data_IF_921206068845
#
_entry.id   IF_921206068845
#
_cell.length_a   1.000
_cell.length_b   1.000
_cell.length_c   1.000
_cell.angle_alpha   90.00
_cell.angle_beta   90.00
_cell.angle_gamma   90.00
#
_symmetry.space_group_name_H-M   'P 1'
#
loop_
_entity.id
_entity.type
_entity.pdbx_description
1 polymer ?
#
# COMPACT_ATOMS: atom_id res chain seq x y z
N UNK A 1 35.87 -40.21 -36.41
CA UNK A 1 36.66 -39.77 -35.06
C UNK A 1 35.30 -38.63 -35.87
N UNK A 2 34.51 -38.44 -34.68
CA UNK A 2 33.61 -36.59 -34.34
C UNK A 2 32.00 -37.31 -34.94
N UNK A 3 31.18 -37.62 -33.88
CA UNK A 3 30.01 -37.57 -34.15
C UNK A 3 28.94 -37.96 -32.60
N UNK A 4 29.78 -37.76 -31.70
CA UNK A 4 28.56 -37.64 -30.48
C UNK A 4 28.25 -37.17 -29.20
N UNK A 5 29.12 -35.89 -29.87
CA UNK A 5 28.59 -34.33 -29.31
C UNK A 5 27.49 -33.79 -29.44
N UNK A 6 26.53 -33.93 -30.68
CA UNK A 6 25.22 -32.89 -31.05
C UNK A 6 24.27 -33.54 -29.87
N UNK A 7 24.19 -34.81 -29.50
CA UNK A 7 22.61 -35.19 -28.90
C UNK A 7 22.82 -34.78 -27.57
N UNK A 8 24.26 -34.78 -26.52
CA UNK A 8 24.13 -34.38 -25.33
C UNK A 8 24.21 -32.62 -25.27
N UNK A 9 24.53 -32.21 -26.24
CA UNK A 9 24.41 -30.05 -26.26
C UNK A 9 22.50 -30.02 -25.97
N UNK A 10 22.61 -31.08 -27.02
CA UNK A 10 20.78 -30.86 -27.66
C UNK A 10 19.86 -31.19 -25.99
N UNK A 11 20.10 -31.98 -25.79
CA UNK A 11 18.96 -32.38 -24.35
C UNK A 11 19.18 -31.32 -23.24
N UNK A 12 21.21 -31.28 -23.25
CA UNK A 12 21.02 -29.75 -22.05
C UNK A 12 20.93 -28.72 -22.32
N UNK A 13 20.30 -28.09 -23.61
CA UNK A 13 19.80 -26.99 -24.04
C UNK A 13 18.53 -26.86 -23.78
N UNK A 14 17.45 -27.63 -24.43
CA UNK A 14 16.36 -28.11 -24.14
C UNK A 14 15.90 -28.26 -22.69
N UNK A 15 16.57 -28.86 -21.73
CA UNK A 15 16.62 -28.91 -20.17
C UNK A 15 16.77 -27.46 -19.63
N UNK A 16 17.92 -26.47 -20.29
CA UNK A 16 17.96 -25.17 -20.10
C UNK A 16 16.71 -24.46 -20.53
N UNK A 17 16.36 -24.06 -21.44
CA UNK A 17 15.34 -23.60 -22.42
C UNK A 17 13.94 -23.36 -20.97
N UNK A 18 13.80 -24.99 -20.68
CA UNK A 18 12.33 -25.29 -20.18
C UNK A 18 12.52 -24.62 -18.87
N UNK A 19 13.89 -24.69 -18.33
CA UNK A 19 13.81 -24.01 -17.00
C UNK A 19 13.49 -22.14 -16.75
N UNK A 20 14.43 -21.76 -17.95
CA UNK A 20 14.49 -20.55 -18.24
C UNK A 20 13.02 -20.16 -18.35
N UNK A 21 12.17 -20.39 -18.83
CA UNK A 21 10.65 -20.58 -19.19
C UNK A 21 9.56 -20.60 -18.45
N UNK A 22 10.17 -21.59 -17.40
CA UNK A 22 9.54 -21.55 -16.25
C UNK A 22 9.52 -20.40 -15.12
N UNK A 23 10.88 -20.07 -14.90
CA UNK A 23 11.23 -19.15 -14.46
C UNK A 23 10.59 -17.38 -14.48
N UNK A 24 10.83 -17.21 -15.94
CA UNK A 24 10.07 -16.57 -16.86
C UNK A 24 8.93 -15.88 -16.57
N UNK A 25 7.40 -17.17 -16.84
CA UNK A 25 6.58 -17.32 -16.14
C UNK A 25 6.22 -17.15 -14.93
N UNK A 26 6.91 -17.25 -13.86
CA UNK A 26 6.87 -17.27 -12.42
C UNK A 26 7.19 -15.98 -12.28
N UNK A 27 8.04 -15.41 -12.87
CA UNK A 27 8.91 -13.81 -12.66
C UNK A 27 7.42 -12.77 -13.28
N UNK A 28 6.88 -13.29 -14.80
CA UNK A 28 6.07 -12.59 -15.20
C UNK A 28 4.48 -12.67 -14.17
N UNK A 29 4.47 -13.99 -13.16
CA UNK A 29 3.10 -14.04 -12.22
C UNK A 29 2.97 -13.17 -10.98
N UNK A 30 4.48 -12.92 -10.52
CA UNK A 30 4.85 -12.07 -9.34
C UNK A 30 4.64 -10.83 -9.94
N UNK A 31 5.18 -10.07 -11.06
CA UNK A 31 4.51 -9.02 -11.15
C UNK A 31 3.67 -8.56 -11.62
N UNK A 32 2.84 -9.39 -11.93
CA UNK A 32 1.24 -9.15 -12.16
C UNK A 32 0.17 -9.73 -10.85
N UNK A 33 1.41 -10.13 -10.12
CA UNK A 33 0.90 -10.09 -8.15
C UNK A 33 0.70 -8.61 -7.84
N UNK A 34 2.46 -8.40 -7.92
CA UNK A 34 2.48 -6.82 -7.44
C UNK A 34 1.62 -5.74 -7.96
N UNK A 35 1.64 -5.79 -9.35
CA UNK A 35 0.94 -5.00 -10.18
C UNK A 35 -1.01 -5.10 -9.43
N UNK A 36 -1.24 -6.20 -9.38
CA UNK A 36 -2.87 -6.03 -8.94
C UNK A 36 -2.46 -5.60 -7.33
N UNK A 37 -1.68 -6.20 -6.59
CA UNK A 37 -1.62 -5.66 -5.01
C UNK A 37 -1.39 -4.34 -5.00
N UNK A 38 -0.61 -3.27 -5.69
CA UNK A 38 -0.70 -1.91 -5.86
C UNK A 38 -1.79 -1.57 -6.40
N UNK A 39 -2.88 -2.36 -7.44
CA UNK A 39 -3.56 -1.60 -8.06
C UNK A 39 -5.11 -1.85 -7.00
N UNK A 40 -4.80 -2.94 -6.03
CA UNK A 40 -5.63 -2.91 -5.32
C UNK A 40 -5.67 -1.86 -4.05
N UNK A 41 -4.40 -1.77 -3.68
CA UNK A 41 -3.84 -0.68 -2.95
C UNK A 41 -3.41 0.79 -3.61
N UNK A 42 -4.32 1.36 -5.16
CA UNK A 42 -4.58 2.23 -5.46
C UNK A 42 -5.39 2.89 -3.93
N UNK A 43 -4.43 4.08 -3.81
CA UNK A 43 -4.78 4.95 -2.92
C UNK A 43 -6.32 5.14 -2.51
N UNK A 44 -7.28 5.65 -1.86
CA UNK A 44 -8.55 6.12 -1.98
C UNK A 44 -8.20 7.08 -2.51
N UNK A 45 -9.04 7.94 -3.19
CA UNK A 45 -8.47 9.47 -3.49
C UNK A 45 -8.89 9.93 -2.49
N UNK A 46 -7.57 10.70 -1.91
CA UNK A 46 -7.42 11.43 -0.72
C UNK A 46 -8.21 13.11 -0.66
N UNK A 47 -9.05 13.45 -1.94
CA UNK A 47 -10.20 14.19 -1.85
C UNK A 47 -11.40 13.85 -1.24
N UNK A 48 -11.73 12.48 -1.59
CA UNK A 48 -12.93 11.81 -0.83
C UNK A 48 -12.69 11.46 0.63
N UNK A 49 -11.81 11.25 1.07
CA UNK A 49 -11.01 10.80 2.28
C UNK A 49 -10.90 12.21 3.25
N UNK A 50 -10.56 12.99 2.36
CA UNK A 50 -10.17 14.27 3.28
C UNK A 50 -11.71 14.95 3.58
N UNK A 51 -12.56 14.83 2.60
CA UNK A 51 -13.73 15.54 2.51
C UNK A 51 -14.81 14.29 3.95
N UNK A 52 -14.56 13.33 3.90
CA UNK A 52 -15.45 12.50 4.95
C UNK A 52 -14.82 12.63 5.99
N UNK A 53 -13.57 12.63 6.01
CA UNK A 53 -13.37 13.20 7.69
C UNK A 53 -13.47 14.24 8.03
N UNK A 54 -13.84 15.32 7.43
CA UNK A 54 -14.20 16.59 7.96
C UNK A 54 -15.71 16.29 8.31
N UNK A 55 -16.21 15.91 7.77
CA UNK A 55 -18.19 15.69 8.10
C UNK A 55 -17.87 14.97 9.43
N UNK A 56 -16.55 14.02 10.28
CA UNK A 56 -16.87 13.42 11.45
C UNK A 56 -17.23 14.48 12.51
N UNK A 57 -16.70 15.76 12.22
CA UNK A 57 -16.94 16.94 12.94
C UNK A 57 -16.41 17.32 14.71
N UNK A 58 -15.88 15.75 15.07
CA UNK A 58 -14.35 15.85 15.91
C UNK A 58 -13.29 16.50 15.78
N UNK A 59 -12.48 17.06 16.82
CA UNK A 59 -11.38 17.34 16.78
C UNK A 59 -10.52 16.91 18.39
N UNK A 60 -9.45 16.98 17.86
CA UNK A 60 -8.40 16.23 18.48
C UNK A 60 -6.90 17.80 19.16
N UNK A 61 -7.04 18.03 20.19
CA UNK A 61 -6.00 19.56 20.22
C UNK A 61 -4.36 19.58 21.15
N UNK A 62 -4.26 17.49 21.51
CA UNK A 62 -3.15 17.40 21.50
C UNK A 62 -3.60 17.51 23.26
N UNK A 63 -4.15 16.71 24.10
CA UNK A 63 -4.25 16.97 25.32
C UNK A 63 -4.63 16.06 25.85
N UNK A 64 -6.37 15.85 25.48
CA UNK A 64 -7.08 14.99 26.52
C UNK A 64 -7.04 13.89 25.60
N UNK A 65 -7.06 12.88 26.49
CA UNK A 65 -7.85 11.25 26.04
C UNK A 65 -7.12 10.82 24.47
N UNK A 66 -6.32 10.87 24.24
CA UNK A 66 -5.18 10.21 23.08
C UNK A 66 -6.27 9.15 22.29
N UNK A 67 -5.85 8.24 23.43
CA UNK A 67 -6.48 6.82 23.28
C UNK A 67 -7.80 6.65 22.52
N UNK A 68 -8.82 7.28 23.31
CA UNK A 68 -10.63 7.57 22.69
C UNK A 68 -10.56 8.13 21.48
N UNK A 69 -9.39 9.44 21.22
CA UNK A 69 -9.72 10.13 20.03
C UNK A 69 -9.32 9.23 19.09
N UNK A 70 -8.26 8.23 19.50
CA UNK A 70 -7.77 7.07 18.22
C UNK A 70 -9.06 6.21 17.73
N UNK A 71 -9.54 5.51 18.96
CA UNK A 71 -10.47 4.48 18.93
C UNK A 71 -11.64 5.51 17.95
N UNK A 72 -12.39 6.15 18.13
CA UNK A 72 -13.21 6.93 17.28
C UNK A 72 -12.69 6.95 16.07
N UNK A 73 -11.57 7.75 15.71
CA UNK A 73 -11.04 7.68 14.52
C UNK A 73 -11.32 6.12 13.52
N UNK A 74 -10.78 5.29 14.25
CA UNK A 74 -10.82 3.81 13.98
C UNK A 74 -12.38 3.56 13.68
N UNK A 75 -12.92 3.47 14.05
CA UNK A 75 -14.19 3.17 14.86
C UNK A 75 -15.64 3.96 13.45
N UNK A 76 -14.80 5.18 13.25
CA UNK A 76 -15.16 6.02 11.80
C UNK A 76 -14.25 5.52 10.41
N UNK A 77 -13.43 4.84 10.34
CA UNK A 77 -12.95 4.87 9.52
C UNK A 77 -13.68 3.37 9.46
N UNK A 78 -13.76 2.37 10.01
CA UNK A 78 -14.79 1.03 9.95
C UNK A 78 -16.24 1.42 9.09
N UNK A 79 -17.00 2.81 9.46
CA UNK A 79 -18.16 2.91 9.63
C UNK A 79 -18.22 3.02 8.07
N UNK A 80 -17.24 3.98 7.73
CA UNK A 80 -17.36 4.84 6.76
C UNK A 80 -16.71 3.85 5.46
N UNK A 81 -16.08 2.73 5.70
CA UNK A 81 -15.20 2.04 4.73
C UNK A 81 -14.04 2.84 4.26
N UNK A 82 -13.17 3.85 5.07
CA UNK A 82 -12.01 4.09 4.59
C UNK A 82 -11.38 3.43 4.95
N UNK A 83 -9.70 3.07 4.19
CA UNK A 83 -8.93 2.62 4.37
C UNK A 83 -8.27 3.37 5.73
N UNK A 84 -7.43 2.58 6.74
CA UNK A 84 -7.02 3.48 7.97
C UNK A 84 -5.51 4.40 7.51
N UNK A 85 -4.89 3.33 6.58
CA UNK A 85 -3.89 4.12 6.06
C UNK A 85 -3.75 5.46 5.46
N UNK A 86 -5.50 5.95 4.85
CA UNK A 86 -5.35 6.94 4.28
C UNK A 86 -5.63 7.76 5.17
N UNK A 87 -5.98 7.93 6.67
CA UNK A 87 -6.05 8.34 7.23
C UNK A 87 -5.40 9.65 8.12
N UNK A 88 -3.78 9.01 8.09
CA UNK A 88 -2.63 9.94 8.31
C UNK A 88 -2.49 10.83 7.29
N UNK A 89 -3.29 10.99 6.33
CA UNK A 89 -3.12 12.17 5.34
C UNK A 89 -4.07 12.93 5.70
N UNK A 90 -4.99 12.66 5.77
CA UNK A 90 -5.82 13.41 6.09
C UNK A 90 -6.26 13.69 7.72
N UNK A 91 -5.31 13.70 9.02
CA UNK A 91 -5.14 14.12 9.99
C UNK A 91 -4.87 15.68 9.77
N UNK A 92 -4.94 16.80 9.39
CA UNK A 92 -5.00 18.01 9.80
C UNK A 92 -6.17 18.47 9.81
N UNK A 93 -7.19 18.01 9.16
CA UNK A 93 -8.85 17.81 9.63
C UNK A 93 -9.33 17.65 10.94
N UNK A 94 -8.46 16.93 11.22
CA UNK A 94 -9.07 16.33 12.69
C UNK A 94 -8.28 16.72 13.80
N UNK A 95 -7.00 17.27 13.32
CA UNK A 95 -6.38 18.23 14.42
C UNK A 95 -6.10 19.73 14.65
N UNK A 96 -6.15 19.94 15.91
CA UNK A 96 -6.60 21.48 16.08
C UNK A 96 -5.45 21.98 17.02
N UNK A 97 -5.47 23.14 17.19
CA UNK A 97 -4.35 23.89 18.58
C UNK A 97 -2.78 23.23 18.47
N UNK A 98 -2.40 22.73 19.38
CA UNK A 98 -1.18 22.69 19.45
C UNK A 98 -0.85 20.71 18.80
N UNK A 99 -2.00 20.24 18.64
CA UNK A 99 -1.63 19.16 18.09
C UNK A 99 -1.52 19.55 16.09
N UNK A 100 -2.10 20.36 15.53
CA UNK A 100 -2.34 20.72 14.45
C UNK A 100 -0.99 21.20 14.02
N UNK A 101 -0.61 22.38 15.15
CA UNK A 101 1.16 23.07 14.82
C UNK A 101 2.01 22.01 14.61
N UNK A 102 2.28 21.06 14.99
CA UNK A 102 3.29 20.17 15.59
C UNK A 102 3.18 18.98 14.81
N UNK A 103 1.97 18.63 14.00
CA UNK A 103 1.83 18.08 12.81
C UNK A 103 2.10 18.48 11.65
N UNK A 104 2.41 19.21 11.54
CA UNK A 104 2.44 20.49 10.16
C UNK A 104 4.14 20.48 10.06
N UNK A 105 4.94 20.98 11.53
CA UNK A 105 5.96 21.13 11.85
C UNK A 105 6.75 19.88 11.17
N UNK A 106 6.40 18.57 11.57
CA UNK A 106 6.94 17.36 11.53
C UNK A 106 6.43 16.64 10.24
N UNK A 107 5.50 16.72 9.61
CA UNK A 107 5.38 16.08 8.11
C UNK A 107 4.73 16.64 6.74
N UNK A 108 5.73 17.46 7.12
CA UNK A 108 6.21 19.04 5.94
C UNK A 108 5.99 18.10 4.76
N UNK A 109 5.27 18.05 3.87
CA UNK A 109 5.37 17.23 2.88
C UNK A 109 6.10 17.74 1.17
#
# INVERSE_FOLDING_TARGET
MAEASGSRSERQEIGQERRDSSRERRERREASRDRREIARAAPQDYGRVAKQVREWSFRYDGNEKPLEFLEQVEWSAMTYGLDINQIPRAMPELLTGRALKWFIANNKF
#
